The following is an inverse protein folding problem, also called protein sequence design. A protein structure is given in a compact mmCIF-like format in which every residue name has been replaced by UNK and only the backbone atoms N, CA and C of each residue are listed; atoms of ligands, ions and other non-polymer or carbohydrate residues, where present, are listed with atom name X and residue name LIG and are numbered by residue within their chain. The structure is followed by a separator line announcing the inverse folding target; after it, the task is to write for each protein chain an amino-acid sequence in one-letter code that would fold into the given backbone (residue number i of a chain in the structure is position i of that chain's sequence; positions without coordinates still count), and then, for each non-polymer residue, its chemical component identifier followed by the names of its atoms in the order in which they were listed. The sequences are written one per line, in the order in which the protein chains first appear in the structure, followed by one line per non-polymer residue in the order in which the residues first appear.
data_IF_886096463483
#
_entry.id   IF_886096463483
#
_cell.length_a   1.000
_cell.length_b   1.000
_cell.length_c   1.000
_cell.angle_alpha   90.00
_cell.angle_beta   90.00
_cell.angle_gamma   90.00
#
_symmetry.space_group_name_H-M   'P 1'
#
loop_
_entity.id
_entity.type
_entity.pdbx_description
1 polymer ?
#
# COMPACT_ATOMS: atom_id res chain seq x y z
N UNK A 1 -1.44 1.50 17.92
CA UNK A 1 -1.03 2.64 17.40
C UNK A 1 -1.69 3.27 16.55
N UNK A 2 -1.65 4.13 16.06
CA UNK A 2 -2.34 5.02 14.92
C UNK A 2 -1.23 5.58 13.86
N UNK A 3 -1.63 4.69 12.88
CA UNK A 3 -0.39 5.13 11.50
C UNK A 3 -1.63 5.97 10.68
N UNK A 4 -1.15 7.06 9.96
CA UNK A 4 -1.26 8.06 8.68
C UNK A 4 -1.95 7.29 7.90
N UNK A 5 -1.41 6.41 7.28
CA UNK A 5 -1.38 5.55 5.62
C UNK A 5 -2.77 4.98 5.88
N UNK A 6 -3.17 4.52 7.29
CA UNK A 6 -4.40 3.98 7.56
C UNK A 6 -5.79 4.56 7.32
N UNK A 7 -5.04 5.81 7.93
CA UNK A 7 -6.18 6.66 8.42
C UNK A 7 -6.95 7.55 7.00
N UNK A 8 -5.72 7.43 6.61
CA UNK A 8 -5.92 8.38 4.82
C UNK A 8 -6.67 7.41 4.18
N UNK A 9 -6.37 6.25 4.43
CA UNK A 9 -7.45 5.18 3.44
C UNK A 9 -8.98 4.80 4.22
N UNK A 10 -8.76 5.72 4.87
CA UNK A 10 -10.82 5.32 5.96
C UNK A 10 -10.77 4.16 6.17
N UNK A 11 -9.37 3.76 7.17
CA UNK A 11 -9.17 2.94 8.25
C UNK A 11 -9.81 3.85 10.00
N UNK A 12 -10.38 3.10 10.32
CA UNK A 12 -11.05 3.98 11.72
C UNK A 12 -9.93 3.46 12.55
N UNK A 13 -9.08 4.82 13.63
CA UNK A 13 -7.72 4.66 14.29
C UNK A 13 -8.35 3.96 15.55
N UNK A 14 -9.43 3.60 15.68
CA UNK A 14 -10.05 2.35 16.69
C UNK A 14 -11.15 1.22 16.06
N UNK A 15 -9.84 0.28 16.52
CA UNK A 15 -10.75 -0.90 15.88
C UNK A 15 -11.60 -1.84 16.45
N UNK A 16 -11.73 -1.89 17.39
CA UNK A 16 -12.95 -2.37 17.94
C UNK A 16 -13.87 -1.48 19.48
N UNK A 17 -15.04 -0.82 19.46
CA UNK A 17 -15.90 -0.22 20.50
C UNK A 17 -16.99 -0.72 20.56
N UNK A 18 -17.51 -1.16 21.61
CA UNK A 18 -18.84 -1.53 21.42
C UNK A 18 -19.84 -1.21 22.68
N UNK A 19 -20.37 -0.71 22.48
CA UNK A 19 -21.68 -0.47 24.25
C UNK A 19 -22.51 -1.38 23.97
N UNK A 20 -22.32 -2.04 25.61
CA UNK A 20 -22.93 -3.16 26.22
C UNK A 20 -23.99 -2.31 26.81
N UNK A 21 -25.09 -2.53 27.07
CA UNK A 21 -26.70 -2.17 27.75
C UNK A 21 -26.59 -3.39 28.84
N UNK A 22 -26.49 -3.04 29.96
CA UNK A 22 -27.49 -4.27 31.17
C UNK A 22 -28.62 -4.28 31.74
N UNK A 23 -29.50 -3.77 30.90
CA UNK A 23 -30.98 -3.69 30.88
C UNK A 23 -31.79 -3.99 30.17
N UNK A 24 -32.72 -4.29 29.52
CA UNK A 24 -33.91 -5.33 28.80
C UNK A 24 -34.82 -3.67 27.77
N UNK A 25 -34.60 -2.44 28.33
CA UNK A 25 -34.79 -1.55 27.94
C UNK A 25 -34.42 -0.47 27.05
N UNK A 26 -34.70 0.18 25.67
CA UNK A 26 -34.42 0.83 25.41
C UNK A 26 -33.28 2.22 26.27
N UNK A 27 -32.43 2.66 26.05
CA UNK A 27 -32.01 3.60 26.66
C UNK A 27 -31.57 4.68 25.30
N UNK A 28 -32.24 6.16 25.77
CA UNK A 28 -32.15 7.21 24.61
C UNK A 28 -31.40 8.00 25.65
N UNK A 29 -30.26 9.20 24.82
CA UNK A 29 -29.81 9.76 25.05
C UNK A 29 -28.40 9.50 25.68
N UNK A 30 -27.81 8.07 24.98
CA UNK A 30 -26.75 7.81 25.29
C UNK A 30 -25.77 8.68 24.81
N UNK A 31 -24.96 9.38 25.10
CA UNK A 31 -23.64 10.54 24.61
C UNK A 31 -22.31 9.63 24.54
N UNK A 32 -21.80 9.50 23.84
CA UNK A 32 -20.11 8.75 23.98
C UNK A 32 -19.09 9.61 23.33
N UNK A 33 -18.40 10.17 23.70
CA UNK A 33 -17.43 11.26 23.54
C UNK A 33 -15.62 10.26 23.83
N UNK A 34 -15.05 10.67 22.58
CA UNK A 34 -13.40 10.03 22.24
C UNK A 34 -12.95 11.30 22.26
N UNK A 35 -11.49 11.10 22.89
CA UNK A 35 -10.78 12.05 23.16
C UNK A 35 -9.52 12.01 22.52
N UNK A 36 -8.45 12.53 21.67
CA UNK A 36 -7.07 12.38 21.51
C UNK A 36 -6.55 13.38 21.60
N UNK A 37 -5.28 13.41 22.23
CA UNK A 37 -4.26 14.45 22.40
C UNK A 37 -3.61 14.15 21.10
N UNK A 38 -3.16 15.09 20.07
CA UNK A 38 -2.27 15.25 18.91
C UNK A 38 -1.60 16.41 18.42
N UNK A 39 -0.68 16.54 18.33
CA UNK A 39 0.13 17.91 18.15
C UNK A 39 -0.03 19.15 18.88
N UNK A 40 -0.54 18.95 20.24
CA UNK A 40 -1.17 19.75 21.05
C UNK A 40 -1.96 20.46 21.35
N UNK A 41 -3.08 19.64 20.25
CA UNK A 41 -4.36 19.71 19.99
C UNK A 41 -5.24 18.66 20.75
N UNK A 42 -6.43 18.76 21.32
CA UNK A 42 -7.35 17.82 21.55
C UNK A 42 -8.20 17.51 20.31
N UNK A 43 -8.49 15.99 19.74
CA UNK A 43 -9.12 16.15 18.84
C UNK A 43 -10.21 15.21 19.21
N UNK A 44 -11.86 15.63 18.87
CA UNK A 44 -12.81 15.04 19.76
C UNK A 44 -13.56 14.46 18.70
N UNK A 45 -14.55 13.54 19.44
CA UNK A 45 -15.61 12.62 18.97
C UNK A 45 -16.74 12.85 19.57
N UNK A 46 -17.75 13.46 19.14
CA UNK A 46 -18.81 13.10 19.98
C UNK A 46 -20.00 12.40 19.05
N UNK A 47 -20.87 11.54 19.57
CA UNK A 47 -22.03 11.08 19.47
C UNK A 47 -23.21 10.91 20.36
N UNK A 48 -24.21 11.47 20.08
CA UNK A 48 -25.60 10.78 20.81
C UNK A 48 -26.71 9.87 20.31
N UNK A 49 -27.02 8.87 20.82
CA UNK A 49 -27.82 7.67 20.23
C UNK A 49 -29.01 7.19 21.05
N UNK A 50 -29.86 5.94 20.82
CA UNK A 50 -30.49 5.57 21.22
C UNK A 50 -30.10 3.75 21.60
N UNK A 51 -29.59 3.34 22.76
CA UNK A 51 -29.04 1.77 22.42
C UNK A 51 -30.57 1.28 22.45
N UNK A 52 -31.08 0.89 21.54
CA UNK A 52 -32.10 -0.45 20.91
C UNK A 52 -31.47 -2.03 21.19
N UNK A 53 -30.27 -2.12 20.78
CA UNK A 53 -30.03 -3.83 20.67
C UNK A 53 -29.26 -3.60 21.98
N UNK A 54 -28.94 -4.74 22.41
CA UNK A 54 -27.76 -5.42 23.46
C UNK A 54 -26.66 -4.68 23.25
N UNK A 55 -26.04 -5.03 22.35
CA UNK A 55 -24.69 -4.46 21.81
C UNK A 55 -24.73 -3.62 20.32
N UNK A 56 -24.26 -2.50 20.40
CA UNK A 56 -23.77 -1.47 19.50
C UNK A 56 -22.35 -1.68 19.05
N UNK A 57 -21.89 -1.62 18.02
CA UNK A 57 -20.86 -1.42 17.85
C UNK A 57 -20.45 -0.07 17.00
N UNK A 58 -19.64 0.32 16.85
CA UNK A 58 -19.22 2.08 17.05
C UNK A 58 -18.11 2.20 16.37
N UNK A 59 -17.52 1.46 16.29
CA UNK A 59 -15.85 1.67 16.03
C UNK A 59 -15.93 2.32 14.55
N UNK A 60 -16.56 1.86 13.50
CA UNK A 60 -16.25 2.14 12.04
C UNK A 60 -17.28 3.70 12.08
N UNK A 61 -17.89 4.09 13.20
CA UNK A 61 -18.38 5.64 13.23
C UNK A 61 -17.73 6.82 13.96
N UNK A 62 -16.47 6.22 14.70
CA UNK A 62 -15.65 6.66 15.46
C UNK A 62 -14.95 7.93 14.36
N UNK A 63 -14.90 9.10 14.12
CA UNK A 63 -13.70 9.63 13.34
C UNK A 63 -13.40 10.92 13.96
N UNK A 64 -12.38 10.66 14.28
CA UNK A 64 -11.04 11.69 14.96
C UNK A 64 -10.63 12.35 13.71
N UNK A 65 -10.80 13.94 13.93
CA UNK A 65 -10.29 14.98 12.66
C UNK A 65 -8.80 14.91 13.00
N UNK A 66 -7.76 14.13 12.66
CA UNK A 66 -6.63 14.07 12.42
C UNK A 66 -6.07 14.44 10.91
N UNK A 67 -5.81 15.39 11.19
CA UNK A 67 -5.48 16.21 9.91
C UNK A 67 -3.69 15.99 9.12
N UNK A 68 -4.02 15.91 8.03
CA UNK A 68 -2.08 15.87 7.42
C UNK A 68 -1.04 16.40 8.11
N UNK A 69 -1.40 17.76 7.98
CA UNK A 69 -0.36 18.89 8.22
C UNK A 69 -0.01 18.51 9.73
N UNK A 70 -0.80 17.98 10.67
CA UNK A 70 -0.89 17.27 12.55
C UNK A 70 0.24 16.15 12.29
N UNK A 71 -0.62 15.23 11.59
CA UNK A 71 0.40 13.95 11.21
C UNK A 71 1.66 14.26 10.69
N UNK A 72 1.77 14.97 9.90
CA UNK A 72 3.41 14.88 8.79
C UNK A 72 4.50 15.77 10.43
N UNK A 73 3.85 16.34 11.09
CA UNK A 73 4.87 17.29 12.46
C UNK A 73 5.31 16.38 13.44
N UNK A 74 4.83 14.95 13.26
CA UNK A 74 5.44 13.56 14.10
C UNK A 74 6.36 13.19 13.16
N UNK A 75 7.88 13.57 13.52
CA UNK A 75 8.92 12.64 12.99
C UNK A 75 9.36 11.69 13.92
N UNK A 76 8.55 11.26 14.89
CA UNK A 76 9.36 9.96 15.76
C UNK A 76 8.01 9.97 16.07
N UNK A 77 8.03 8.35 16.68
CA UNK A 77 6.77 7.98 17.81
C UNK A 77 6.79 8.68 18.49
N UNK A 78 5.18 8.85 19.04
CA UNK A 78 4.66 10.46 19.72
C UNK A 78 3.80 8.99 20.64
N UNK A 79 3.99 9.04 21.95
CA UNK A 79 3.02 8.50 23.10
C UNK A 79 1.95 9.75 23.49
N UNK A 80 0.42 8.97 23.60
CA UNK A 80 -0.41 10.07 23.84
C UNK A 80 -1.28 9.05 24.42
N UNK A 81 -2.74 9.64 24.62
CA UNK A 81 -3.98 8.82 25.19
C UNK A 81 -5.41 9.25 24.43
N UNK A 82 -5.91 8.09 24.93
CA UNK A 82 -7.04 8.44 23.93
C UNK A 82 -8.02 7.95 25.40
N UNK A 83 -8.77 9.19 25.25
CA UNK A 83 -9.66 9.25 26.24
C UNK A 83 -11.31 8.83 25.80
N UNK A 84 -11.91 8.22 26.23
CA UNK A 84 -13.02 7.53 26.05
C UNK A 84 -14.28 7.92 27.44
N UNK A 85 -15.52 8.34 27.23
CA UNK A 85 -16.14 8.50 28.27
C UNK A 85 -17.72 8.39 27.32
N UNK A 86 -18.60 7.59 28.08
CA UNK A 86 -20.09 7.42 27.95
C UNK A 86 -21.07 8.28 28.67
N UNK A 87 -21.96 8.77 28.61
CA UNK A 87 -22.89 9.66 29.91
C UNK A 87 -24.17 9.05 29.29
N UNK A 88 -25.18 8.80 29.97
CA UNK A 88 -26.22 8.41 30.10
C UNK A 88 -27.12 9.07 31.44
N UNK A 89 -28.56 10.22 30.79
CA UNK A 89 -29.14 10.72 31.96
C UNK A 89 -28.29 11.83 32.87
N UNK A 90 -27.34 11.96 32.10
CA UNK A 90 -26.51 13.46 32.35
C UNK A 90 -25.27 12.85 33.58
N UNK A 91 -25.14 11.15 33.65
CA UNK A 91 -24.61 10.56 34.60
C UNK A 91 -23.26 9.68 33.75
N UNK A 92 -22.02 9.69 34.52
CA UNK A 92 -21.00 9.16 33.43
C UNK A 92 -21.50 7.53 33.88
N UNK A 93 -21.72 7.12 32.81
CA UNK A 93 -21.74 5.47 32.93
C UNK A 93 -20.48 4.24 32.78
N UNK A 94 -19.58 5.31 31.90
CA UNK A 94 -18.25 4.36 31.73
C UNK A 94 -17.43 5.90 31.28
N UNK A 95 -16.33 5.15 31.88
CA UNK A 95 -14.89 5.93 31.76
C UNK A 95 -13.71 5.45 31.71
N UNK A 96 -12.68 5.24 30.39
CA UNK A 96 -11.84 4.75 30.35
C UNK A 96 -10.74 5.73 29.22
N UNK A 97 -9.55 5.52 30.12
CA UNK A 97 -8.04 6.07 29.33
C UNK A 97 -7.21 4.71 28.81
N UNK A 98 -6.85 5.39 27.45
CA UNK A 98 -5.98 4.11 26.83
C UNK A 98 -4.24 5.30 26.32
N UNK A 99 -3.24 4.67 26.68
CA UNK A 99 -2.82 4.81 25.81
C UNK A 99 -1.99 4.24 24.54
N UNK A 100 -2.03 5.39 23.76
CA UNK A 100 -1.90 5.05 22.10
C UNK A 100 -0.35 5.46 21.77
N UNK A 101 0.38 5.59 20.42
CA UNK A 101 0.90 5.49 20.14
C UNK A 101 0.51 6.12 18.86
N UNK A 102 0.85 7.89 18.36
CA UNK A 102 0.76 8.32 17.15
C UNK A 102 2.07 8.05 16.46
N UNK A 103 2.45 7.39 15.05
CA UNK A 103 3.38 6.91 14.20
C UNK A 103 3.85 8.02 13.05
N UNK A 104 4.72 8.47 13.04
CA UNK A 104 5.32 9.37 11.87
C UNK A 104 4.09 8.73 10.13
N UNK A 105 4.33 9.85 9.28
CA UNK A 105 3.74 9.67 8.28
C UNK A 105 3.98 8.57 7.30
N UNK A 106 5.36 8.79 7.42
CA UNK A 106 6.35 7.61 6.44
C UNK A 106 6.60 5.90 7.50
N UNK A 107 5.86 6.14 9.14
CA UNK A 107 6.32 4.67 9.07
C UNK A 107 5.37 3.38 8.86
N UNK A 108 5.58 2.34 7.81
CA UNK A 108 5.05 1.08 8.07
C UNK A 108 5.39 0.00 8.78
N UNK A 109 4.35 -0.78 9.16
CA UNK A 109 4.45 -2.48 9.90
C UNK A 109 4.35 -3.30 9.10
N UNK A 110 5.17 -3.79 8.88
CA UNK A 110 5.11 -5.44 8.34
C UNK A 110 4.55 -6.37 9.45
N UNK A 111 3.20 -6.49 8.82
CA UNK A 111 2.08 -7.32 9.28
C UNK A 111 0.89 -7.33 8.37
N UNK A 112 0.58 -9.04 8.67
CA UNK A 112 -0.63 -8.94 8.27
C UNK A 112 -1.92 -8.00 7.69
N UNK A 113 -2.12 -6.90 8.66
CA UNK A 113 -3.34 -5.88 8.44
C UNK A 113 -2.63 -4.77 8.38
N UNK A 114 -1.20 -4.66 8.19
CA UNK A 114 -0.89 -3.17 7.31
C UNK A 114 -0.23 -3.58 5.81
N UNK A 115 0.11 -5.02 5.96
CA UNK A 115 0.97 -4.99 4.30
C UNK A 115 -0.09 -5.00 3.25
N UNK A 116 -1.16 -5.11 3.11
CA UNK A 116 -2.24 -4.62 2.23
C UNK A 116 -2.34 -3.37 1.82
N UNK A 117 -1.76 -2.22 2.69
CA UNK A 117 -1.54 -0.33 2.54
C UNK A 117 -0.20 -0.16 2.50
N UNK A 118 0.42 -1.23 2.21
CA UNK A 118 1.90 -0.82 1.44
C UNK A 118 2.01 -0.02 0.12
N UNK A 119 0.50 -0.34 -0.23
CA UNK A 119 0.37 0.27 -1.73
C UNK A 119 0.21 2.03 -1.64
N UNK A 120 -0.03 2.21 -0.92
CA UNK A 120 -0.16 3.93 -0.39
C UNK A 120 1.18 4.65 -0.31
N UNK A 121 2.48 3.74 -0.17
CA UNK A 121 3.80 4.60 0.12
C UNK A 121 4.32 4.66 -1.96
N UNK A 122 3.47 4.12 -2.88
CA UNK A 122 3.79 3.79 -3.72
C UNK A 122 3.18 5.54 -4.39
N UNK A 123 4.13 6.47 -4.73
CA UNK A 123 3.77 8.07 -5.08
C UNK A 123 4.39 8.46 -6.61
N UNK A 124 3.05 7.84 -7.64
CA UNK A 124 3.67 8.27 -8.98
C UNK A 124 3.38 9.75 -9.12
N UNK A 125 2.80 10.60 -8.47
CA UNK A 125 3.11 11.48 -8.26
C UNK A 125 3.98 12.42 -8.02
N UNK A 126 4.81 12.10 -7.03
CA UNK A 126 6.54 12.88 -6.86
C UNK A 126 6.56 13.27 -8.11
N UNK A 127 7.32 14.71 -7.67
CA UNK A 127 8.17 15.81 -8.89
C UNK A 127 9.13 14.77 -9.61
N UNK A 128 10.11 14.24 -8.53
CA UNK A 128 11.30 13.09 -8.69
C UNK A 128 10.63 11.81 -9.91
N UNK A 129 9.49 11.79 -9.65
CA UNK A 129 9.17 10.53 -10.92
C UNK A 129 9.01 11.04 -12.23
N UNK A 130 8.35 12.15 -12.36
CA UNK A 130 8.31 12.84 -13.35
C UNK A 130 9.82 13.01 -14.28
N UNK A 131 10.85 13.28 -13.52
CA UNK A 131 12.55 13.75 -13.83
C UNK A 131 12.64 12.50 -14.41
N UNK A 132 12.70 11.48 -13.23
CA UNK A 132 12.81 9.73 -14.32
C UNK A 132 12.67 9.74 -15.40
N UNK A 133 11.25 9.45 -15.44
CA UNK A 133 10.99 9.23 -16.46
C UNK A 133 11.04 10.39 -17.99
N UNK A 134 11.18 11.31 -18.05
CA UNK A 134 11.73 12.22 -18.65
C UNK A 134 13.55 12.07 -19.27
N UNK A 135 14.00 11.59 -18.27
CA UNK A 135 15.57 11.28 -18.45
C UNK A 135 15.35 9.53 -18.67
N UNK A 136 14.48 8.75 -18.71
CA UNK A 136 14.47 7.66 -19.13
C UNK A 136 14.03 7.62 -20.85
N UNK A 137 13.54 8.43 -21.17
CA UNK A 137 13.22 8.82 -22.64
C UNK A 137 14.33 8.51 -23.80
N UNK A 138 15.68 8.97 -23.23
CA UNK A 138 16.56 8.56 -24.01
C UNK A 138 16.89 7.42 -24.31
N UNK A 139 16.74 6.19 -23.22
CA UNK A 139 16.98 4.89 -23.40
C UNK A 139 16.11 4.46 -24.05
N UNK A 140 15.03 4.83 -23.87
CA UNK A 140 13.74 3.98 -24.69
C UNK A 140 14.06 4.38 -26.39
N UNK A 141 14.14 5.86 -26.68
CA UNK A 141 14.73 6.03 -27.86
C UNK A 141 15.63 5.17 -28.56
N UNK A 142 17.02 4.91 -27.89
CA UNK A 142 17.86 3.93 -28.21
C UNK A 142 17.28 2.10 -28.48
N UNK A 143 16.53 1.98 -27.38
CA UNK A 143 16.10 0.66 -27.79
C UNK A 143 15.27 0.23 -28.35
N UNK A 144 14.42 1.44 -29.01
CA UNK A 144 13.29 1.37 -29.72
C UNK A 144 13.86 1.62 -31.60
N UNK A 145 15.06 1.98 -31.43
CA UNK A 145 15.67 2.75 -32.63
C UNK A 145 14.44 3.93 -33.42
N UNK A 146 13.42 4.56 -32.50
CA UNK A 146 12.59 5.37 -32.70
C UNK A 146 12.94 6.62 -32.39
N UNK A 147 13.16 7.83 -32.93
CA UNK A 147 13.36 9.01 -32.12
C UNK A 147 12.17 9.48 -31.93
N UNK A 148 10.99 9.30 -32.16
CA UNK A 148 9.51 9.94 -31.17
C UNK A 148 9.02 8.69 -30.14
N UNK A 149 9.55 7.64 -29.46
CA UNK A 149 9.71 6.81 -28.91
C UNK A 149 9.06 7.33 -27.67
N UNK A 150 8.02 7.46 -26.83
CA UNK A 150 6.90 8.12 -26.03
C UNK A 150 6.55 6.19 -24.67
N UNK A 151 6.95 6.55 -23.59
CA UNK A 151 6.20 5.70 -22.65
C UNK A 151 4.61 5.98 -22.61
N UNK A 152 3.96 4.56 -23.67
CA UNK A 152 2.83 4.43 -23.69
C UNK A 152 1.89 3.65 -22.82
N UNK A 153 2.83 3.06 -22.04
CA UNK A 153 1.82 2.27 -21.45
C UNK A 153 1.35 0.75 -22.24
N UNK A 154 -0.21 0.30 -22.22
CA UNK A 154 -0.29 -0.95 -22.91
C UNK A 154 -0.90 -0.16 -24.30
N UNK A 155 -1.02 0.75 -24.64
CA UNK A 155 -1.43 1.52 -25.85
C UNK A 155 -1.72 0.45 -27.13
N UNK A 156 -0.15 0.42 -27.43
CA UNK A 156 0.53 -0.60 -29.06
C UNK A 156 0.77 -2.07 -28.18
N UNK A 157 0.15 -2.34 -27.17
CA UNK A 157 0.52 -3.91 -26.50
C UNK A 157 -0.70 -4.67 -27.03
N UNK A 158 -2.30 -4.46 -26.79
CA UNK A 158 -3.11 -5.16 -27.00
C UNK A 158 -4.00 -5.04 -28.20
N UNK A 159 -3.03 -4.72 -29.32
CA UNK A 159 -3.64 -4.13 -30.57
C UNK A 159 -3.56 -5.67 -31.11
N UNK A 160 -4.45 -5.92 -31.47
CA UNK A 160 -4.86 -7.27 -31.79
C UNK A 160 -4.57 -7.98 -33.42
N UNK A 161 -3.41 -7.49 -33.89
CA UNK A 161 -2.84 -7.80 -35.06
C UNK A 161 -2.15 -9.24 -34.96
N UNK A 162 -2.99 -10.17 -35.22
CA UNK A 162 -2.67 -11.27 -34.86
C UNK A 162 -2.40 -12.72 -33.54
N UNK A 163 -3.72 -12.02 -32.65
CA UNK A 163 -3.62 -12.75 -31.46
C UNK A 163 -2.70 -13.00 -30.50
N UNK A 164 -1.64 -12.44 -30.60
CA UNK A 164 -0.90 -12.42 -29.58
C UNK A 164 -0.42 -10.34 -29.09
N UNK A 165 -0.31 -10.44 -27.81
CA UNK A 165 0.27 -9.27 -27.43
C UNK A 165 1.71 -8.97 -27.50
N UNK A 166 2.03 -7.42 -27.92
CA UNK A 166 3.35 -7.27 -28.53
C UNK A 166 3.77 -6.73 -26.77
N UNK A 167 4.19 -7.83 -25.87
CA UNK A 167 4.66 -7.43 -24.80
C UNK A 167 6.08 -7.43 -24.36
N UNK A 168 6.84 -7.43 -26.00
CA UNK A 168 8.21 -6.55 -25.68
C UNK A 168 8.13 -5.27 -25.74
N UNK A 169 6.97 -4.24 -26.18
CA UNK A 169 7.26 -3.45 -26.13
C UNK A 169 6.78 -2.67 -24.39
N UNK A 170 6.17 -3.66 -23.57
CA UNK A 170 6.08 -3.09 -22.18
C UNK A 170 7.32 -3.25 -21.77
N UNK A 171 8.15 -4.36 -22.32
CA UNK A 171 9.39 -4.85 -21.57
C UNK A 171 10.50 -3.57 -21.95
N UNK A 172 10.60 -2.83 -23.35
CA UNK A 172 11.58 -2.02 -23.48
C UNK A 172 11.26 -0.66 -22.65
N UNK A 173 9.94 -0.46 -21.92
CA UNK A 173 9.48 0.80 -21.43
C UNK A 173 10.30 0.83 -20.34
N UNK A 174 10.10 -0.73 -19.16
CA UNK A 174 11.12 -1.05 -18.33
C UNK A 174 11.92 -1.28 -18.09
N UNK A 175 12.47 -1.55 -18.91
CA UNK A 175 14.17 -1.69 -18.99
C UNK A 175 14.68 -0.02 -19.29
N UNK A 176 14.25 0.91 -20.43
CA UNK A 176 13.96 2.25 -20.27
C UNK A 176 14.36 2.69 -19.19
N UNK A 177 13.68 3.20 -18.09
CA UNK A 177 13.37 3.58 -16.64
C UNK A 177 14.12 2.89 -15.73
N UNK A 178 14.48 1.51 -16.12
CA UNK A 178 15.99 0.91 -14.69
C UNK A 178 16.88 1.58 -15.67
N UNK A 179 17.45 1.23 -16.97
CA UNK A 179 18.43 1.73 -17.40
C UNK A 179 18.54 3.30 -17.08
N UNK A 180 17.55 4.30 -16.64
CA UNK A 180 17.97 5.30 -16.22
C UNK A 180 17.99 5.50 -14.65
N UNK A 181 17.59 4.66 -13.95
CA UNK A 181 17.49 4.25 -12.59
C UNK A 181 19.58 3.85 -12.01
N UNK A 182 20.01 2.80 -12.77
CA UNK A 182 20.97 2.49 -12.74
C UNK A 182 21.79 3.50 -13.45
N UNK A 183 22.00 4.02 -14.56
CA UNK A 183 23.10 5.04 -14.82
C UNK A 183 23.05 6.51 -14.63
N UNK A 184 22.02 7.17 -14.22
CA UNK A 184 21.72 8.75 -14.18
C UNK A 184 21.52 8.75 -12.18
N UNK A 185 21.49 7.43 -11.55
CA UNK A 185 20.70 8.09 -10.57
C UNK A 185 21.90 7.68 -8.93
N UNK A 186 22.94 6.84 -9.68
CA UNK A 186 24.01 5.95 -8.18
C UNK A 186 23.36 5.69 -7.36
N UNK A 187 22.47 5.07 -7.23
CA UNK A 187 21.28 4.92 -5.88
C UNK A 187 22.92 3.89 -5.16
N UNK A 188 22.42 3.90 -3.58
CA UNK A 188 23.33 2.91 -2.56
C UNK A 188 22.19 2.62 -1.80
N UNK A 189 22.55 1.11 -1.91
CA UNK A 189 21.79 0.47 -0.53
C UNK A 189 22.41 0.68 0.74
N UNK A 190 21.48 0.63 1.66
CA UNK A 190 21.51 0.84 3.04
C UNK A 190 20.41 -0.06 3.75
N UNK A 191 20.84 -0.58 4.54
CA UNK A 191 20.13 -1.13 5.71
C UNK A 191 18.86 0.14 6.06
N UNK A 192 18.14 -1.00 6.65
CA UNK A 192 17.22 0.31 7.39
C UNK A 192 17.46 0.54 8.74
N UNK A 193 17.17 1.78 8.73
CA UNK A 193 17.47 2.61 10.22
C UNK A 193 16.82 1.88 11.10
N UNK A 194 17.13 1.93 12.64
CA UNK A 194 16.59 1.11 13.65
C UNK A 194 15.23 1.69 13.95
N UNK A 195 14.41 0.57 13.91
CA UNK A 195 12.81 0.86 14.22
C UNK A 195 12.78 0.61 15.68
N UNK A 196 12.30 1.83 16.28
CA UNK A 196 11.90 1.57 17.54
C UNK A 196 10.92 1.03 17.95
N UNK A 197 9.91 0.74 17.24
CA UNK A 197 8.88 -0.59 17.19
C UNK A 197 9.23 -1.86 17.02
N UNK A 198 8.68 -3.12 17.15
CA UNK A 198 8.75 -4.40 16.60
C UNK A 198 7.97 -4.06 15.29
N UNK A 199 8.86 -4.42 13.69
CA UNK A 199 8.04 -4.94 12.67
C UNK A 199 7.82 -3.48 11.94
N UNK A 200 8.15 -2.28 12.04
CA UNK A 200 7.90 -0.88 12.22
C UNK A 200 9.01 -0.63 10.99
N UNK A 201 9.27 -0.27 9.72
CA UNK A 201 9.80 0.65 8.84
C UNK A 201 10.01 1.90 8.77
N UNK A 202 10.67 3.20 8.14
CA UNK A 202 11.00 3.86 7.70
C UNK A 202 10.85 3.80 6.35
N UNK A 203 9.88 4.45 5.45
CA UNK A 203 9.82 4.55 4.27
C UNK A 203 10.22 5.42 3.93
N UNK A 204 10.70 5.91 2.27
CA UNK A 204 11.58 7.09 1.84
C UNK A 204 10.22 7.10 0.44
N UNK A 205 10.10 8.72 0.56
CA UNK A 205 9.30 8.93 -0.52
C UNK A 205 10.46 9.49 -2.06
N UNK A 206 10.07 8.99 -2.99
CA UNK A 206 10.71 9.15 -4.89
C UNK A 206 11.35 10.29 -4.22
N UNK A 207 11.39 11.72 -3.87
CA UNK A 207 11.91 12.67 -4.26
C UNK A 207 12.88 12.55 -2.31
N UNK A 208 12.59 11.88 -1.63
CA UNK A 208 13.79 11.87 -0.17
C UNK A 208 14.97 11.00 -0.35
N UNK A 209 14.14 9.47 -1.23
CA UNK A 209 15.24 8.94 -2.00
C UNK A 209 16.08 9.09 -2.64
N UNK A 210 16.11 9.88 -4.14
CA UNK A 210 16.89 10.69 -4.98
C UNK A 210 17.85 11.53 -3.75
N UNK A 211 17.44 12.41 -2.91
CA UNK A 211 18.01 13.63 -2.64
C UNK A 211 19.20 12.87 -1.64
N UNK A 212 18.90 12.00 -1.22
CA UNK A 212 19.75 11.00 -0.26
C UNK A 212 20.81 9.84 -0.79
N UNK A 213 20.23 9.40 -2.19
CA UNK A 213 21.29 8.92 -3.11
C UNK A 213 21.07 7.48 -2.37
N UNK A 214 20.17 6.67 -1.82
CA UNK A 214 20.06 6.08 -1.08
C UNK A 214 18.68 5.29 -0.20
N UNK A 215 18.79 3.70 -0.44
CA UNK A 215 17.53 3.04 0.09
C UNK A 215 17.40 2.00 0.30
N UNK A 216 16.49 1.28 1.01
CA UNK A 216 16.36 -0.25 1.56
C UNK A 216 15.94 -0.91 0.11
N UNK A 217 15.79 -1.93 0.15
CA UNK A 217 14.58 -3.16 -0.89
C UNK A 217 13.73 -2.72 -0.83
N UNK A 218 12.79 -2.34 0.43
CA UNK A 218 11.22 -1.59 -0.11
C UNK A 218 11.29 -0.20 -0.32
N UNK A 219 12.08 1.00 -0.42
CA UNK A 219 12.41 2.12 -1.08
C UNK A 219 12.26 1.77 -2.64
N UNK A 220 13.13 1.11 -2.86
CA UNK A 220 13.49 0.75 -3.89
C UNK A 220 12.55 0.44 -5.03
N UNK A 221 11.89 -0.41 -4.21
CA UNK A 221 10.55 -1.03 -5.03
C UNK A 221 9.49 -0.60 -5.28
N UNK A 222 9.57 0.51 -3.94
CA UNK A 222 8.53 1.53 -3.99
C UNK A 222 8.63 2.36 -5.21
N UNK A 223 9.97 2.70 -5.34
CA UNK A 223 10.28 3.81 -6.49
C UNK A 223 9.94 3.41 -7.31
N UNK A 224 10.85 2.30 -8.01
CA UNK A 224 10.38 1.62 -9.48
C UNK A 224 8.90 1.40 -9.88
N UNK A 225 7.86 0.96 -8.73
CA UNK A 225 6.66 0.62 -8.98
C UNK A 225 6.03 1.97 -9.18
N UNK A 226 6.68 2.79 -8.70
CA UNK A 226 5.72 4.43 -8.82
C UNK A 226 5.93 5.04 -10.42
N UNK A 227 7.30 4.41 -10.37
CA UNK A 227 7.71 4.91 -12.11
C UNK A 227 6.78 3.85 -13.21
N UNK A 228 6.79 3.06 -13.18
CA UNK A 228 5.84 1.84 -13.70
C UNK A 228 4.29 2.83 -13.44
N UNK A 229 3.51 2.47 -12.50
CA UNK A 229 2.41 3.19 -12.27
C UNK A 229 2.35 4.51 -13.04
N UNK A 230 3.29 5.29 -12.96
CA UNK A 230 3.28 6.73 -13.40
C UNK A 230 3.28 6.80 -15.39
N UNK A 231 3.05 5.68 -15.88
CA UNK A 231 3.80 5.59 -17.24
C UNK A 231 2.51 3.99 -17.34
N UNK A 232 1.12 4.06 -16.97
CA UNK A 232 0.25 3.10 -17.25
C UNK A 232 1.01 1.83 -17.09
N UNK A 233 2.04 1.18 -16.75
CA UNK A 233 2.28 0.25 -16.37
C UNK A 233 1.85 -0.60 -15.53
N UNK A 234 0.89 -1.53 -14.68
CA UNK A 234 0.82 -2.51 -13.69
C UNK A 234 1.63 -2.80 -12.96
N UNK A 235 2.10 -2.52 -11.87
CA UNK A 235 3.59 -2.81 -11.09
C UNK A 235 2.54 -3.42 -9.69
N UNK A 236 3.28 -4.60 -9.18
CA UNK A 236 3.24 -5.44 -8.02
C UNK A 236 4.45 -5.29 -7.10
N UNK A 237 4.10 -5.64 -5.78
CA UNK A 237 4.59 -5.56 -4.59
C UNK A 237 4.78 -6.66 -4.11
N UNK A 238 6.33 -7.99 -4.64
CA UNK A 238 6.06 -9.15 -3.80
C UNK A 238 7.30 -8.98 -2.28
N UNK A 239 6.02 -9.58 -1.77
CA UNK A 239 6.89 -9.57 0.21
C UNK A 239 7.58 -11.02 0.47
N UNK A 240 8.82 -10.90 0.54
CA UNK A 240 9.71 -12.18 1.31
C UNK A 240 9.79 -12.04 2.28
N UNK A 241 10.50 -12.96 3.16
CA UNK A 241 11.16 -13.29 4.47
C UNK A 241 12.11 -12.32 4.70
N UNK A 242 11.66 -11.10 4.79
CA UNK A 242 12.61 -9.61 4.87
C UNK A 242 13.34 -8.98 3.96
N UNK A 243 12.35 -8.81 2.87
CA UNK A 243 12.97 -8.62 1.76
C UNK A 243 11.44 -8.38 0.69
N UNK A 244 11.52 -7.27 -0.09
CA UNK A 244 10.79 -6.66 -1.12
C UNK A 244 11.37 -6.53 -2.34
N UNK A 245 10.90 -6.97 -3.63
CA UNK A 245 10.97 -6.74 -5.13
C UNK A 245 9.42 -6.64 -6.12
N UNK A 246 9.70 -5.97 -6.87
CA UNK A 246 8.54 -4.84 -7.75
C UNK A 246 8.24 -6.49 -9.10
N UNK A 247 7.44 -6.58 -9.49
CA UNK A 247 6.77 -7.45 -10.77
C UNK A 247 6.00 -6.21 -11.72
N UNK A 248 6.05 -6.48 -12.56
CA UNK A 248 4.92 -5.55 -13.36
C UNK A 248 4.45 -6.55 -14.71
N UNK A 249 2.98 -6.62 -14.85
CA UNK A 249 2.38 -7.43 -16.12
C UNK A 249 2.89 -6.58 -16.98
N UNK A 250 2.99 -8.16 -17.86
CA UNK A 250 3.11 -7.39 -19.13
C UNK A 250 2.26 -6.86 -20.82
N UNK A 251 1.10 -7.60 -20.59
CA UNK A 251 -0.02 -6.63 -20.65
C UNK A 251 -1.42 -6.18 -19.88
N UNK A 252 -2.13 -5.44 -20.20
CA UNK A 252 -3.21 -5.49 -19.59
C UNK A 252 -4.09 -6.24 -19.26
N UNK A 253 -4.17 -6.81 -20.58
CA UNK A 253 -5.38 -8.28 -20.56
C UNK A 253 -4.94 -9.52 -19.58
N UNK A 254 -3.67 -9.75 -19.17
CA UNK A 254 -2.96 -10.50 -18.25
C UNK A 254 -3.26 -10.05 -16.80
N UNK A 255 -3.32 -9.06 -16.43
CA UNK A 255 -3.78 -8.09 -14.96
C UNK A 255 -5.61 -8.44 -14.93
N UNK A 256 -5.76 -8.77 -16.08
CA UNK A 256 -7.57 -8.39 -16.07
C UNK A 256 -7.72 -9.57 -15.53
N UNK A 257 -7.76 -10.43 -16.24
CA UNK A 257 -7.12 -12.04 -15.78
C UNK A 257 -7.02 -12.68 -14.87
N UNK A 258 -5.90 -12.38 -14.21
CA UNK A 258 -5.56 -12.03 -12.47
C UNK A 258 -7.06 -11.41 -11.96
N UNK A 259 -7.38 -10.54 -11.89
CA UNK A 259 -8.40 -9.88 -11.72
C UNK A 259 -9.66 -10.28 -11.19
N UNK A 260 -10.11 -11.23 -12.34
CA UNK A 260 -11.02 -12.03 -12.62
C UNK A 260 -11.12 -13.43 -11.79
N UNK A 261 -9.92 -13.90 -11.89
CA UNK A 261 -9.36 -14.99 -11.14
C UNK A 261 -9.88 -14.55 -9.53
N UNK A 262 -9.38 -13.66 -9.17
CA UNK A 262 -9.47 -13.48 -8.00
C UNK A 262 -10.68 -13.47 -6.97
N UNK A 263 -11.76 -13.21 -7.96
CA UNK A 263 -13.50 -13.33 -7.35
C UNK A 263 -13.68 -14.59 -7.27
N UNK A 264 -14.48 -15.56 -6.37
CA UNK A 264 -14.55 -16.70 -6.51
C UNK A 264 -16.19 -16.78 -6.79
N UNK A 265 -16.92 -17.52 -7.64
CA UNK A 265 -18.32 -17.22 -8.35
C UNK A 265 -19.14 -16.96 -7.16
N UNK A 266 -19.33 -17.56 -5.88
CA UNK A 266 -20.12 -17.45 -4.83
C UNK A 266 -19.94 -16.15 -3.93
N UNK A 267 -19.03 -14.98 -4.07
CA UNK A 267 -18.69 -13.99 -3.29
C UNK A 267 -19.13 -12.78 -4.28
N UNK A 268 -19.77 -12.63 -4.97
CA UNK A 268 -20.60 -11.87 -6.13
C UNK A 268 -21.57 -11.28 -5.36
N UNK A 269 -21.75 -11.51 -4.04
CA UNK A 269 -22.97 -11.19 -3.09
C UNK A 269 -22.37 -10.04 -1.92
N UNK A 270 -22.33 -8.72 -2.40
CA UNK A 270 -21.17 -8.11 -1.65
C UNK A 270 -21.39 -7.53 -0.09
N UNK A 271 -22.91 -8.41 0.29
CA UNK A 271 -22.98 -8.21 1.60
C UNK A 271 -22.37 -9.12 2.52
N UNK A 272 -21.94 -10.08 2.17
CA UNK A 272 -21.54 -11.25 2.96
C UNK A 272 -19.96 -11.14 3.03
N UNK A 273 -19.20 -11.35 2.00
CA UNK A 273 -18.17 -10.70 2.08
C UNK A 273 -17.36 -9.70 3.26
N UNK A 274 -18.12 -8.63 3.63
CA UNK A 274 -18.02 -7.05 3.81
C UNK A 274 -18.45 -8.06 5.35
N UNK A 275 -19.16 -8.37 5.78
CA UNK A 275 -19.82 -8.65 7.02
C UNK A 275 -18.83 -9.56 7.73
N UNK A 276 -18.23 -10.62 6.78
CA UNK A 276 -17.30 -11.53 7.29
C UNK A 276 -15.76 -10.94 7.45
N UNK A 277 -15.44 -10.06 6.91
CA UNK A 277 -14.38 -9.47 6.87
C UNK A 277 -14.16 -8.60 7.97
N UNK A 278 -15.59 -7.76 8.22
CA UNK A 278 -15.49 -6.76 9.50
C UNK A 278 -15.31 -7.85 11.02
N UNK A 279 -16.06 -9.28 10.85
CA UNK A 279 -15.89 -10.23 11.57
C UNK A 279 -14.82 -10.83 12.00
N UNK A 280 -13.82 -10.58 11.22
CA UNK A 280 -12.22 -11.16 11.11
C UNK A 280 -12.20 -12.60 10.73
N UNK A 281 -13.26 -12.93 10.20
CA UNK A 281 -13.19 -14.29 9.81
C UNK A 281 -12.80 -14.53 8.11
N UNK A 282 -12.90 -13.80 7.36
CA UNK A 282 -12.20 -13.63 6.47
C UNK A 282 -10.81 -12.98 6.30
N UNK A 283 -9.42 -13.24 5.66
CA UNK A 283 -8.28 -12.34 5.37
C UNK A 283 -8.98 -11.52 4.40
N UNK A 284 -8.24 -10.53 4.48
CA UNK A 284 -8.40 -9.19 3.79
C UNK A 284 -7.91 -9.58 2.31
N UNK A 285 -7.13 -10.92 2.40
CA UNK A 285 -6.60 -11.16 0.78
C UNK A 285 -7.44 -11.05 -0.30
N UNK A 286 -8.40 -11.33 -0.64
CA UNK A 286 -9.11 -11.28 -1.80
C UNK A 286 -9.67 -9.73 -2.53
N UNK A 287 -9.80 -8.68 -1.22
CA UNK A 287 -10.28 -7.44 -1.91
C UNK A 287 -9.56 -6.59 -1.99
N UNK A 288 -8.17 -6.87 -2.04
CA UNK A 288 -7.04 -5.95 -2.35
C UNK A 288 -6.40 -6.30 -3.55
N UNK A 289 -6.54 -7.52 -3.62
CA UNK A 289 -5.47 -7.97 -5.03
C UNK A 289 -4.06 -8.25 -4.49
N UNK A 290 -4.60 -8.77 -2.89
CA UNK A 290 -3.04 -9.52 -2.01
C UNK A 290 -3.53 -11.04 -2.20
N UNK A 291 -2.17 -11.76 -2.37
CA UNK A 291 -2.16 -13.26 -2.52
C UNK A 291 -1.03 -13.62 -1.42
N UNK A 292 -1.45 -14.42 -0.39
CA UNK A 292 -0.71 -14.70 0.54
C UNK A 292 -0.43 -16.42 0.73
N UNK A 293 0.79 -16.47 1.80
CA UNK A 293 0.73 -18.15 1.28
C UNK A 293 1.65 -18.89 0.18
N UNK A 294 1.36 -20.02 0.33
CA UNK A 294 1.53 -21.42 -0.23
C UNK A 294 0.43 -21.41 -1.79
N UNK A 295 -1.19 -20.77 -1.48
CA UNK A 295 -1.80 -21.20 -2.73
C UNK A 295 -1.50 -19.85 -3.32
N UNK A 296 -1.41 -18.77 -2.89
CA UNK A 296 -0.95 -17.03 -3.19
C UNK A 296 0.63 -17.13 -4.17
N UNK A 297 1.48 -17.67 -3.84
CA UNK A 297 3.04 -18.83 -4.38
C UNK A 297 2.27 -19.36 -5.63
N UNK A 298 2.14 -20.12 -5.63
CA UNK A 298 1.38 -21.29 -6.62
C UNK A 298 0.51 -20.56 -8.21
N UNK A 299 0.09 -19.39 -7.91
CA UNK A 299 -0.53 -19.04 -8.88
C UNK A 299 0.10 -17.43 -9.14
N UNK A 300 0.86 -16.91 -8.13
CA UNK A 300 1.95 -15.77 -8.93
C UNK A 300 2.99 -16.30 -9.64
N UNK A 301 3.25 -17.81 -9.43
CA UNK A 301 4.47 -18.21 -10.32
C UNK A 301 3.98 -18.93 -11.15
N UNK A 302 3.10 -19.00 -11.35
CA UNK A 302 1.78 -19.84 -12.94
C UNK A 302 2.05 -18.70 -13.63
N UNK A 303 1.99 -17.24 -13.31
CA UNK A 303 1.80 -16.20 -14.25
C UNK A 303 3.79 -15.74 -14.42
N UNK A 304 4.17 -15.95 -13.75
CA UNK A 304 5.68 -15.39 -14.26
C UNK A 304 6.50 -16.83 -15.00
N UNK A 305 5.85 -17.84 -15.11
CA UNK A 305 6.03 -19.36 -15.72
C UNK A 305 5.56 -19.09 -17.18
N UNK A 306 4.04 -18.48 -17.40
CA UNK A 306 3.55 -17.94 -18.17
C UNK A 306 4.00 -17.14 -18.64
N UNK A 307 4.95 -16.42 -18.48
CA UNK A 307 5.60 -15.42 -19.20
C UNK A 307 4.70 -13.98 -19.26
N UNK A 308 3.64 -13.83 -18.30
CA UNK A 308 2.51 -12.97 -18.16
C UNK A 308 2.81 -11.97 -17.13
N UNK A 309 3.85 -12.15 -16.10
CA UNK A 309 3.86 -11.49 -15.30
C UNK A 309 5.56 -11.67 -15.03
N UNK A 310 6.46 -10.22 -14.72
CA UNK A 310 7.56 -10.16 -14.65
C UNK A 310 8.35 -9.64 -13.31
N UNK A 311 9.22 -9.99 -12.75
CA UNK A 311 9.94 -9.90 -11.56
C UNK A 311 11.13 -9.27 -11.83
N UNK A 312 11.45 -8.34 -10.84
CA UNK A 312 12.88 -7.76 -10.86
C UNK A 312 13.14 -7.44 -9.57
N UNK A 313 14.56 -7.67 -8.94
CA UNK A 313 15.36 -8.02 -8.13
C UNK A 313 15.57 -5.75 -7.84
N UNK A 314 14.90 -5.00 -7.26
CA UNK A 314 15.15 -3.73 -7.12
C UNK A 314 16.99 -3.43 -6.34
N UNK A 315 17.00 -4.13 -5.67
CA UNK A 315 18.41 -3.80 -4.93
C UNK A 315 19.57 -3.94 -6.37
N UNK A 316 19.54 -4.16 -7.56
CA UNK A 316 20.08 -4.28 -8.07
C UNK A 316 20.63 -3.09 -9.12
N UNK A 317 19.39 -2.12 -8.80
CA UNK A 317 19.70 -0.76 -8.86
C UNK A 317 20.80 -0.09 -8.15
N UNK A 318 21.56 -0.63 -7.27
CA UNK A 318 22.22 0.07 -6.23
C UNK A 318 23.49 -0.78 -6.75
N UNK A 319 23.81 -1.83 -7.25
CA UNK A 319 24.98 -2.97 -7.91
C UNK A 319 24.72 -2.35 -9.39
N UNK A 320 24.42 -2.26 -9.94
CA UNK A 320 24.60 -1.86 -11.52
C UNK A 320 24.23 -2.80 -12.15
N UNK A 321 23.13 -3.66 -11.75
CA UNK A 321 22.58 -4.65 -12.47
C UNK A 321 22.02 -4.05 -13.82
N UNK A 322 22.15 -4.66 -14.92
CA UNK A 322 21.57 -4.79 -16.13
C UNK A 322 20.11 -5.31 -16.25
N UNK A 323 19.18 -4.63 -16.84
CA UNK A 323 17.74 -5.66 -16.52
C UNK A 323 17.75 -6.99 -16.44
N UNK A 324 18.81 -7.47 -17.27
CA UNK A 324 18.16 -9.10 -17.45
C UNK A 324 18.93 -9.92 -16.12
N UNK A 325 20.12 -9.45 -15.67
CA UNK A 325 20.38 -9.73 -14.04
C UNK A 325 19.54 -9.41 -13.24
N UNK A 326 18.52 -8.14 -12.81
CA UNK A 326 18.00 -8.13 -12.36
C UNK A 326 16.47 -8.79 -12.33
N UNK A 327 16.03 -9.03 -13.60
CA UNK A 327 14.84 -10.49 -13.79
C UNK A 327 15.72 -11.27 -13.28
N UNK A 328 16.91 -12.08 -14.01
CA UNK A 328 17.44 -13.32 -12.93
C UNK A 328 17.27 -13.21 -11.66
N UNK A 329 17.43 -12.86 -11.07
CA UNK A 329 18.15 -12.72 -9.29
C UNK A 329 16.06 -12.21 -9.38
N UNK A 330 15.55 -11.34 -9.57
CA UNK A 330 13.86 -11.09 -9.02
C UNK A 330 13.16 -12.84 -9.40
N UNK A 331 13.64 -13.37 -10.45
CA UNK A 331 12.84 -14.78 -10.67
C UNK A 331 13.93 -15.60 -9.31
N UNK A 332 14.76 -15.67 -9.43
CA UNK A 332 15.64 -16.35 -8.20
C UNK A 332 15.19 -16.29 -6.81
N UNK A 333 14.65 -15.29 -6.47
CA UNK A 333 14.15 -14.79 -5.17
C UNK A 333 12.71 -15.37 -4.79
N UNK A 334 11.85 -15.40 -6.46
CA UNK A 334 10.77 -15.89 -6.36
C UNK A 334 10.75 -17.61 -5.99
N UNK A 335 11.58 -18.24 -6.82
CA UNK A 335 11.80 -18.97 -6.91
C UNK A 335 12.06 -19.63 -5.45
N UNK A 336 12.17 -19.07 -4.29
CA UNK A 336 12.40 -19.36 -2.92
C UNK A 336 11.31 -19.68 -1.96
N UNK A 337 10.43 -20.91 -2.60
CA UNK A 337 9.21 -20.23 -2.11
C UNK A 337 8.67 -20.40 -0.58
N UNK A 338 8.94 -20.80 0.27
CA UNK A 338 9.79 -21.09 1.81
C UNK A 338 9.61 -19.77 1.77
N UNK A 339 10.22 -18.88 1.48
CA UNK A 339 10.59 -17.54 1.95
C UNK A 339 8.97 -16.51 1.26
N UNK A 340 8.45 -16.56 0.68
CA UNK A 340 7.11 -16.22 -0.41
C UNK A 340 6.05 -15.34 0.72
N UNK A 341 6.23 -14.46 1.51
CA UNK A 341 4.56 -13.86 1.89
C UNK A 341 3.77 -13.67 1.68
N UNK A 342 3.82 -12.54 0.20
CA UNK A 342 2.88 -12.07 -0.62
C UNK A 342 3.17 -11.48 -2.14
N UNK A 343 1.84 -11.03 -2.94
CA UNK A 343 1.91 -10.43 -3.65
C UNK A 343 1.15 -9.14 -3.53
N UNK A 344 1.14 -7.90 -3.69
CA UNK A 344 -0.02 -7.22 -3.51
C UNK A 344 0.42 -6.04 -5.17
N UNK A 345 -0.68 -6.45 -5.80
CA UNK A 345 -1.51 -6.03 -6.90
C UNK A 345 -1.88 -4.67 -6.28
N UNK A 346 -0.69 -3.67 -7.03
CA UNK A 346 -0.81 -1.77 -6.88
C UNK A 346 -2.67 -1.40 -7.51
N UNK A 347 -2.75 -2.27 -8.64
CA UNK A 347 -3.84 -1.47 -9.52
C UNK A 347 -5.16 -2.13 -8.98
N UNK A 348 -5.02 -3.67 -8.28
CA UNK A 348 -5.84 -3.71 -7.51
C UNK A 348 -6.50 -3.21 -6.03
N UNK A 349 -5.35 -2.78 -5.66
CA UNK A 349 -5.09 -2.22 -4.48
C UNK A 349 -6.16 -0.55 -4.20
N UNK A 350 -5.64 0.16 -6.02
CA UNK A 350 -6.22 1.43 -6.07
C UNK A 350 -8.06 1.25 -6.72
N UNK A 351 -8.38 0.27 -6.67
CA UNK A 351 -9.50 0.06 -7.48
C UNK A 351 -10.11 -0.77 -6.18
N UNK A 352 -9.99 -1.15 -5.21
CA UNK A 352 -10.48 -1.69 -4.20
C UNK A 352 -11.40 -1.02 -3.21
N UNK A 353 -12.54 -1.37 -2.61
CA UNK A 353 -13.28 -0.46 -1.72
C UNK A 353 -13.40 -1.01 0.01
N UNK A 354 -12.83 0.24 0.66
CA UNK A 354 -12.28 1.47 -0.35
C UNK A 354 -10.93 1.28 -0.27
N UNK A 355 -10.56 2.40 -2.07
CA UNK A 355 -9.93 2.73 -2.46
C UNK A 355 -8.39 2.72 -1.59
N UNK A 356 -7.25 1.90 -2.12
CA UNK A 356 -5.67 2.52 -1.06
C UNK A 356 -5.43 3.64 -2.27
N UNK A 357 -5.20 4.84 -1.69
CA UNK A 357 -4.64 5.91 -2.42
C UNK A 357 -3.36 6.02 -2.08
N UNK A 358 -2.45 6.65 -3.07
CA UNK A 358 -1.44 7.63 -2.79
C UNK A 358 -1.31 8.42 -1.34
N UNK A 359 -0.30 8.08 -0.59
CA UNK A 359 -0.09 9.04 0.26
C UNK A 359 -0.13 11.09 0.01
N UNK A 360 -0.37 11.22 0.61
CA UNK A 360 -0.26 13.02 0.06
C UNK A 360 1.41 13.33 0.11
N UNK A 361 1.43 13.92 -0.94
CA UNK A 361 3.16 14.51 -1.23
C UNK A 361 3.58 15.72 -0.48
N UNK A 362 4.32 15.88 0.31
CA UNK A 362 4.85 16.87 1.15
C UNK A 362 6.02 17.68 0.46
N UNK A 363 5.11 18.70 -0.44
CA UNK A 363 5.33 19.85 -0.93
C UNK A 363 5.92 20.63 0.01
N UNK A 364 7.00 20.48 0.69
CA UNK A 364 7.41 20.98 1.43
C UNK A 364 8.98 22.05 1.45
N UNK A 365 8.81 22.86 1.08
CA UNK A 365 9.78 24.16 0.23
C UNK A 365 10.96 23.59 0.60
N UNK A 366 11.85 24.06 -0.78
CA UNK A 366 13.59 23.78 -0.25
C UNK A 366 13.55 25.44 -0.03
#
# INVERSE_FOLDING_TARGET
DINYSLLHNRRSAIKTFTLSKLVDHELDDVRVEVELEAGGMVQQFRRTLSLTEPHVALADHITLPLTSPMLRSLHERTLTTVYTRVTWEGRVAHEETHRVALLPVDEWYDDTQNNPWLPSFVLPRDPAIARIIGEARKYLVALTDDPLAGFDGYQQVDDPIGGAHNTRRTDLQVQAIWTALVHDRKLLYINPPPAYSRGGQRLRSPSELLHTSSGTCIDLSLLLAACLEYVDIHACLVLTTGHCFVGYWRADAYQEEFMTVARPPHERSQSLGEAAYRSGRIPLVDAYGWRVGPQGYDEVHGYVQADALRVLEATGLCFGFSFSQAREDGLARLDERDAFDSLLDIRVARRSSPPVTPLPIVTGGL
#
